data_IF_255217775504
#
_entry.id   IF_255217775504
#
_cell.length_a   1.000
_cell.length_b   1.000
_cell.length_c   1.000
_cell.angle_alpha   90.00
_cell.angle_beta   90.00
_cell.angle_gamma   90.00
#
_symmetry.space_group_name_H-M   'P 1'
#
loop_
_entity.id
_entity.type
_entity.pdbx_description
1 polymer ?
#
# COMPACT_ATOMS: atom_id res chain seq x y z
N UNK A 1 -7.87 -18.84 16.75
CA UNK A 1 -9.37 -18.14 16.09
C UNK A 1 -10.34 -17.58 16.77
N UNK A 2 -10.39 -16.55 17.77
CA UNK A 2 -11.45 -15.82 18.44
C UNK A 2 -11.06 -14.32 18.32
N UNK A 3 -9.93 -13.40 18.35
CA UNK A 3 -9.52 -12.51 18.34
C UNK A 3 -9.54 -12.10 16.82
N UNK A 4 -9.18 -12.89 15.46
CA UNK A 4 -10.03 -12.40 14.17
C UNK A 4 -11.30 -12.86 14.52
N UNK A 5 -12.12 -13.22 14.60
CA UNK A 5 -13.74 -13.21 14.81
C UNK A 5 -14.11 -11.92 15.60
N UNK A 6 -13.80 -11.13 16.43
CA UNK A 6 -13.83 -10.43 16.88
C UNK A 6 -13.66 -9.13 16.36
N UNK A 7 -12.67 -8.69 15.39
CA UNK A 7 -11.92 -7.89 14.69
C UNK A 7 -12.69 -7.79 13.66
N UNK A 8 -12.81 -9.19 12.62
CA UNK A 8 -13.77 -8.92 11.73
C UNK A 8 -15.03 -8.63 11.88
N UNK A 9 -15.88 -8.89 12.87
CA UNK A 9 -17.40 -8.04 13.15
C UNK A 9 -17.11 -6.92 13.49
N UNK A 10 -16.16 -6.18 13.90
CA UNK A 10 -15.98 -4.82 14.37
C UNK A 10 -15.71 -4.08 12.76
N UNK A 11 -14.80 -4.56 11.52
CA UNK A 11 -14.51 -4.54 10.33
C UNK A 11 -14.21 -5.41 9.33
N UNK A 12 -15.39 -5.74 8.90
CA UNK A 12 -14.65 -6.79 7.50
C UNK A 12 -13.71 -6.38 7.39
N UNK A 13 -12.61 -5.85 6.80
CA UNK A 13 -11.68 -5.74 6.02
C UNK A 13 -10.16 -6.34 7.27
N UNK A 14 -10.49 -6.86 8.46
CA UNK A 14 -9.70 -7.44 9.54
C UNK A 14 -9.87 -9.00 9.49
N UNK A 15 -10.80 -9.48 8.44
CA UNK A 15 -10.64 -10.65 8.28
C UNK A 15 -9.27 -11.76 7.58
N UNK A 16 -8.70 -10.64 6.77
CA UNK A 16 -7.60 -10.87 5.94
C UNK A 16 -6.42 -11.00 6.87
N UNK A 17 -6.33 -10.24 7.99
CA UNK A 17 -5.12 -9.88 8.24
C UNK A 17 -4.46 -11.22 8.77
N UNK A 18 -3.15 -11.20 8.83
CA UNK A 18 -2.48 -12.70 9.21
C UNK A 18 -1.77 -12.44 11.00
N UNK A 19 -2.60 -11.96 11.51
CA UNK A 19 -3.00 -11.52 13.27
C UNK A 19 -2.02 -12.84 13.62
N UNK A 20 -2.95 -14.13 13.66
CA UNK A 20 -2.66 -15.11 14.49
C UNK A 20 -0.68 -15.78 13.84
N UNK A 21 -0.64 -15.83 12.67
CA UNK A 21 0.47 -15.93 12.48
C UNK A 21 1.30 -15.40 12.83
N UNK A 22 1.04 -14.15 13.22
CA UNK A 22 2.36 -12.73 13.39
C UNK A 22 1.85 -13.06 15.35
N UNK A 23 1.10 -13.43 15.59
CA UNK A 23 0.94 -13.94 17.39
C UNK A 23 1.43 -15.27 17.47
N UNK A 24 1.82 -15.70 16.75
CA UNK A 24 3.18 -17.11 16.56
C UNK A 24 4.09 -16.95 16.64
N UNK A 25 4.67 -16.14 15.31
CA UNK A 25 5.66 -15.17 15.58
C UNK A 25 6.57 -15.10 16.63
N UNK A 26 5.53 -14.26 17.63
CA UNK A 26 5.92 -13.45 18.93
C UNK A 26 5.26 -14.25 20.13
N UNK A 27 5.33 -16.04 19.74
CA UNK A 27 4.42 -16.53 20.77
C UNK A 27 5.16 -16.47 22.74
N UNK A 28 6.82 -16.21 22.48
CA UNK A 28 6.84 -15.69 24.22
C UNK A 28 6.83 -14.53 24.41
N UNK A 29 6.40 -13.60 23.55
CA UNK A 29 6.30 -12.48 23.99
C UNK A 29 4.78 -12.19 24.43
N UNK A 30 3.90 -12.70 23.46
CA UNK A 30 2.87 -12.87 23.83
C UNK A 30 2.19 -13.06 25.04
N UNK A 31 2.57 -14.35 25.56
CA UNK A 31 2.88 -14.83 27.14
C UNK A 31 3.69 -13.88 28.25
N UNK A 32 4.54 -13.58 27.80
CA UNK A 32 5.43 -12.37 28.97
C UNK A 32 4.45 -11.28 28.78
N UNK A 33 3.94 -10.79 27.89
CA UNK A 33 3.06 -9.81 28.01
C UNK A 33 2.02 -9.74 29.04
N UNK A 34 1.05 -11.10 28.53
CA UNK A 34 0.16 -11.91 29.63
C UNK A 34 0.56 -11.83 31.28
N UNK A 35 1.61 -12.37 30.89
CA UNK A 35 2.13 -13.11 32.80
C UNK A 35 2.10 -11.43 33.29
N UNK A 36 3.40 -10.53 32.83
CA UNK A 36 3.35 -9.48 33.29
C UNK A 36 2.22 -8.61 33.57
N UNK A 37 0.95 -8.70 33.14
CA UNK A 37 0.01 -7.55 32.80
C UNK A 37 -1.21 -8.56 33.74
N UNK A 38 -1.08 -9.85 34.34
CA UNK A 38 -1.82 -10.32 35.59
C UNK A 38 -0.72 -10.32 36.77
N UNK A 39 0.63 -10.17 36.72
CA UNK A 39 1.06 -9.40 37.77
C UNK A 39 1.11 -8.13 38.23
N UNK A 40 0.65 -7.21 37.18
CA UNK A 40 0.31 -5.90 37.44
C UNK A 40 -0.97 -5.42 37.85
N UNK A 41 -1.97 -6.35 37.53
CA UNK A 41 -2.96 -6.59 37.82
C UNK A 41 -4.14 -5.09 36.66
N UNK A 42 -3.31 -5.22 35.66
CA UNK A 42 -3.34 -4.21 34.81
C UNK A 42 -3.07 -4.81 33.37
N UNK A 43 -4.50 -4.70 32.11
CA UNK A 43 -3.83 -5.00 30.99
C UNK A 43 -3.22 -4.08 29.91
N UNK A 44 -2.70 -2.92 30.41
CA UNK A 44 -1.81 -2.09 29.58
C UNK A 44 -1.05 -2.96 28.63
N UNK A 45 0.12 -3.44 29.46
CA UNK A 45 0.85 -4.47 28.50
C UNK A 45 0.97 -5.02 27.75
N UNK A 46 -0.41 -6.06 27.88
CA UNK A 46 -1.39 -6.74 26.73
C UNK A 46 -1.58 -6.32 26.06
N UNK A 47 -2.42 -5.38 26.02
CA UNK A 47 -3.22 -4.25 24.72
C UNK A 47 -1.88 -3.74 24.09
N UNK A 48 -1.20 -3.15 24.73
CA UNK A 48 0.20 -2.53 23.87
C UNK A 48 0.57 -3.78 22.83
N UNK A 49 0.98 -4.82 23.39
CA UNK A 49 1.38 -6.04 22.22
C UNK A 49 0.63 -6.28 20.97
N UNK A 50 -1.00 -6.43 21.93
CA UNK A 50 -1.97 -6.73 20.77
C UNK A 50 -1.78 -5.90 19.71
N UNK A 51 -1.79 -4.33 19.92
CA UNK A 51 -1.67 -3.36 19.04
C UNK A 51 -0.92 -3.23 18.47
N UNK A 52 0.51 -3.75 18.65
CA UNK A 52 1.74 -3.88 18.05
C UNK A 52 1.74 -4.94 17.68
N UNK A 53 1.52 -6.08 17.33
CA UNK A 53 0.86 -7.25 16.38
C UNK A 53 0.05 -6.55 15.63
N UNK A 54 -1.08 -5.85 15.51
CA UNK A 54 -2.30 -5.71 14.54
C UNK A 54 -1.53 -4.67 13.65
N UNK A 55 -0.64 -3.64 14.21
CA UNK A 55 0.15 -2.50 13.40
C UNK A 55 1.44 -3.46 12.56
N UNK A 56 1.81 -4.65 12.69
CA UNK A 56 3.10 -5.56 12.25
C UNK A 56 1.75 -5.69 11.00
N UNK A 57 0.79 -6.60 11.13
CA UNK A 57 -0.22 -7.25 10.21
C UNK A 57 -0.75 -6.49 9.27
N UNK A 58 -0.95 -5.47 9.94
CA UNK A 58 -1.32 -3.86 8.78
C UNK A 58 -0.09 -3.64 7.37
N UNK A 59 1.24 -3.57 8.40
CA UNK A 59 2.44 -2.87 7.57
C UNK A 59 2.47 -4.21 6.87
N UNK A 60 2.85 -5.56 6.96
CA UNK A 60 3.43 -6.99 6.23
C UNK A 60 1.78 -6.62 4.96
N UNK A 61 0.82 -6.84 5.34
CA UNK A 61 -0.09 -6.81 4.26
C UNK A 61 -0.62 -5.69 3.52
N UNK A 62 0.45 -4.87 3.57
CA UNK A 62 0.21 -3.40 2.61
C UNK A 62 2.22 -3.77 1.42
N UNK A 63 2.90 -4.31 2.33
CA UNK A 63 4.02 -4.78 1.98
C UNK A 63 3.62 -5.61 0.97
N UNK A 64 3.32 -6.68 0.87
CA UNK A 64 2.85 -7.71 0.39
C UNK A 64 1.75 -7.41 -0.99
N UNK A 65 1.21 -6.34 -0.82
CA UNK A 65 0.43 -5.82 -1.33
C UNK A 65 0.68 -4.85 -2.78
N UNK A 66 1.98 -4.34 -2.47
CA UNK A 66 2.92 -3.79 -3.17
C UNK A 66 4.38 -4.33 -3.63
N UNK A 67 4.19 -5.84 -3.75
CA UNK A 67 5.14 -6.77 -4.37
C UNK A 67 4.54 -7.52 -5.24
N UNK A 68 3.47 -8.24 -5.03
CA UNK A 68 2.48 -8.70 -6.30
C UNK A 68 2.20 -7.18 -7.28
N UNK A 69 1.66 -6.25 -6.80
CA UNK A 69 1.15 -5.29 -7.92
C UNK A 69 2.29 -5.30 -9.36
N UNK A 70 3.66 -5.35 -9.05
CA UNK A 70 4.80 -5.20 -9.78
C UNK A 70 4.70 -6.00 -11.06
N UNK A 71 4.37 -7.24 -11.06
CA UNK A 71 4.07 -8.32 -11.94
C UNK A 71 2.98 -8.23 -13.07
N UNK A 72 2.07 -7.80 -12.23
CA UNK A 72 0.60 -7.25 -12.99
C UNK A 72 0.61 -6.00 -13.97
N UNK A 73 1.48 -4.75 -13.19
CA UNK A 73 1.31 -3.56 -13.62
C UNK A 73 1.85 -3.69 -15.80
N UNK A 74 0.90 -3.56 -15.89
CA UNK A 74 1.35 -3.72 -17.75
C UNK A 74 1.98 -2.53 -17.84
N UNK A 75 2.86 -2.51 -19.67
CA UNK A 75 3.74 -1.60 -20.03
C UNK A 75 3.41 -0.50 -20.10
N UNK A 76 2.16 -0.17 -20.67
CA UNK A 76 1.48 1.39 -20.34
C UNK A 76 2.07 1.59 -18.99
N UNK A 77 1.60 1.26 -17.95
CA UNK A 77 1.44 1.68 -16.43
C UNK A 77 2.87 1.94 -15.94
N UNK A 78 3.64 0.62 -16.45
CA UNK A 78 5.32 1.21 -16.21
C UNK A 78 5.53 2.43 -17.00
N UNK A 79 5.52 2.45 -17.99
CA UNK A 79 5.97 3.76 -19.01
C UNK A 79 5.44 4.78 -18.16
N UNK A 80 4.25 4.95 -17.71
CA UNK A 80 4.22 6.53 -16.99
C UNK A 80 4.38 6.54 -15.76
N UNK A 81 4.69 5.44 -15.23
CA UNK A 81 5.29 5.85 -13.69
C UNK A 81 6.96 5.76 -13.72
N UNK A 82 7.46 5.79 -14.94
CA UNK A 82 8.72 5.27 -14.56
C UNK A 82 9.22 6.72 -15.39
N UNK A 83 8.52 7.55 -15.67
CA UNK A 83 8.64 8.90 -16.44
C UNK A 83 8.32 9.89 -15.11
N UNK A 84 7.65 9.48 -14.74
CA UNK A 84 6.89 10.44 -13.02
C UNK A 84 8.69 10.96 -12.34
N UNK A 85 8.48 11.73 -11.73
CA UNK A 85 9.35 11.75 -10.51
C UNK A 85 8.52 12.54 -9.67
N UNK A 86 8.90 13.17 -8.34
CA UNK A 86 8.35 13.81 -7.00
C UNK A 86 7.73 14.93 -7.07
N UNK A 87 6.71 14.75 -6.90
CA UNK A 87 5.78 16.01 -6.97
C UNK A 87 3.90 15.82 -7.55
N UNK A 88 3.14 16.82 -7.59
CA UNK A 88 2.07 17.02 -7.82
C UNK A 88 1.60 16.82 -9.81
N UNK A 89 1.31 15.76 -10.04
CA UNK A 89 0.78 16.25 -11.87
C UNK A 89 -0.52 16.29 -12.23
N UNK A 90 -0.93 17.16 -12.96
CA UNK A 90 -2.52 17.27 -13.45
C UNK A 90 -2.41 16.11 -14.76
N UNK A 91 -3.95 15.61 -14.93
CA UNK A 91 -4.02 14.36 -16.48
C UNK A 91 -3.56 14.97 -17.13
N UNK A 92 -3.10 15.90 -17.75
CA UNK A 92 -2.65 17.24 -18.65
C UNK A 92 -1.12 16.99 -18.98
N UNK A 93 -0.24 17.24 -17.36
CA UNK A 93 0.92 17.30 -17.46
C UNK A 93 1.67 15.52 -17.81
N UNK A 94 1.05 14.64 -17.05
CA UNK A 94 1.05 12.92 -17.36
C UNK A 94 0.75 12.93 -18.77
N UNK A 95 -0.47 13.39 -19.16
CA UNK A 95 -0.28 13.11 -20.84
C UNK A 95 0.56 13.50 -21.58
N UNK A 96 0.99 14.94 -21.47
CA UNK A 96 2.20 15.37 -21.88
C UNK A 96 3.85 14.36 -21.59
N UNK A 97 3.94 14.30 -20.65
CA UNK A 97 5.25 13.56 -20.00
C UNK A 97 5.47 12.52 -20.82
N UNK A 98 4.28 11.77 -21.42
CA UNK A 98 4.39 10.22 -21.84
C UNK A 98 3.96 10.25 -23.45
N UNK A 99 3.33 11.85 -23.64
CA UNK A 99 3.20 12.17 -25.07
C UNK A 99 2.36 11.22 -25.90
N UNK A 100 1.42 11.59 -25.23
CA UNK A 100 0.41 10.91 -25.43
C UNK A 100 -1.11 11.95 -25.88
N UNK A 101 -1.92 11.91 -26.83
CA UNK A 101 -2.92 12.94 -27.32
C UNK A 101 -4.52 12.31 -26.81
N UNK A 102 -4.06 11.07 -27.23
CA UNK A 102 -5.81 10.41 -26.67
C UNK A 102 -6.53 10.44 -25.69
N UNK A 103 -6.86 11.27 -25.15
CA UNK A 103 -7.71 11.12 -23.62
C UNK A 103 -7.94 10.41 -22.33
N UNK A 104 -9.08 9.21 -23.57
CA UNK A 104 -9.49 7.73 -23.32
C UNK A 104 -8.36 6.91 -22.87
N UNK A 105 -7.80 6.67 -24.11
CA UNK A 105 -6.60 5.24 -23.83
C UNK A 105 -5.67 5.95 -22.83
N UNK A 106 -4.93 7.63 -22.20
CA UNK A 106 -4.60 8.08 -20.97
C UNK A 106 -5.36 7.36 -19.86
N UNK A 107 -6.56 7.42 -19.57
CA UNK A 107 -7.07 7.13 -18.92
C UNK A 107 -7.50 5.64 -18.53
N UNK A 108 -7.84 4.53 -19.49
CA UNK A 108 -8.03 3.20 -19.26
C UNK A 108 -6.69 2.60 -19.02
N UNK A 109 -5.59 2.82 -19.88
CA UNK A 109 -4.70 2.38 -20.50
C UNK A 109 -3.58 2.47 -19.53
N UNK A 110 -3.77 3.77 -19.08
CA UNK A 110 -2.28 4.32 -18.04
C UNK A 110 -2.74 4.44 -16.25
N UNK A 111 -3.91 5.76 -16.38
CA UNK A 111 -3.95 5.93 -15.74
C UNK A 111 -4.92 5.50 -14.22
N UNK A 112 -6.14 4.73 -14.28
CA UNK A 112 -7.10 4.21 -13.49
C UNK A 112 -6.43 2.65 -13.48
N UNK A 113 -5.31 1.95 -14.17
CA UNK A 113 -5.27 0.77 -13.75
C UNK A 113 -3.80 1.38 -12.96
N UNK A 114 -3.51 2.11 -13.20
CA UNK A 114 -1.91 2.55 -12.03
C UNK A 114 -2.67 3.18 -10.56
N UNK A 115 -3.37 3.97 -10.30
CA UNK A 115 -4.46 4.26 -9.34
C UNK A 115 -4.79 3.12 -8.44
N UNK A 116 -5.73 2.06 -9.32
CA UNK A 116 -6.18 1.23 -8.69
C UNK A 116 -4.89 -0.32 -8.53
N UNK A 117 -3.88 -0.26 -9.06
CA UNK A 117 -2.20 -1.14 -8.55
C UNK A 117 -1.83 0.15 -7.78
N UNK A 118 -2.38 0.95 -6.70
CA UNK A 118 -1.61 1.83 -6.22
C UNK A 118 -0.25 2.20 -6.38
N UNK A 119 0.28 2.46 -7.35
CA UNK A 119 1.32 3.03 -8.00
C UNK A 119 1.20 4.44 -7.64
N UNK A 120 -0.19 5.14 -8.48
CA UNK A 120 -0.10 6.61 -8.11
C UNK A 120 -1.57 6.54 -6.84
N UNK A 121 -2.00 7.68 -6.43
CA UNK A 121 -2.65 8.43 -5.65
C UNK A 121 -3.13 9.94 -6.33
N UNK A 122 -4.62 9.95 -6.27
CA UNK A 122 -4.92 11.43 -5.95
C UNK A 122 -4.75 12.50 -4.96
N UNK A 123 -4.35 14.08 -5.53
CA UNK A 123 -4.32 14.48 -4.49
C UNK A 123 -5.55 14.89 -3.78
N UNK A 124 -6.47 14.57 -4.28
CA UNK A 124 -7.73 15.42 -3.80
C UNK A 124 -9.27 14.08 -3.46
N UNK A 125 -8.98 13.17 -2.95
CA UNK A 125 -9.46 11.68 -2.79
C UNK A 125 -10.93 12.28 -2.58
N UNK A 126 -11.45 12.89 -1.97
CA UNK A 126 -12.66 13.61 -1.72
C UNK A 126 -13.44 14.25 -2.79
N UNK A 127 -12.95 14.95 -3.62
CA UNK A 127 -13.31 15.05 -4.92
C UNK A 127 -12.55 15.09 -6.32
N UNK A 128 -13.27 13.40 -6.47
CA UNK A 128 -12.31 12.97 -7.40
C UNK A 128 -12.73 13.56 -9.23
N UNK A 129 -13.36 14.01 -9.19
CA UNK A 129 -13.90 14.93 -10.22
C UNK A 129 -13.28 16.18 -10.50
N UNK A 130 -13.14 16.83 -9.40
CA UNK A 130 -12.11 17.92 -9.78
C UNK A 130 -11.36 18.92 -9.97
N UNK A 131 -11.76 19.65 -10.73
CA UNK A 131 -10.62 20.75 -11.69
C UNK A 131 -9.38 20.90 -11.50
N UNK A 132 -9.31 21.03 -9.75
CA UNK A 132 -7.94 20.83 -9.18
C UNK A 132 -7.11 19.61 -8.88
N UNK A 133 -7.82 18.60 -9.61
CA UNK A 133 -6.75 17.13 -9.32
C UNK A 133 -5.48 17.08 -9.91
N UNK A 134 -5.40 16.45 -8.88
CA UNK A 134 -3.49 16.17 -9.31
C UNK A 134 -3.40 14.61 -9.09
N UNK A 135 -2.45 14.33 -9.02
CA UNK A 135 -1.93 12.75 -9.00
C UNK A 135 -0.16 12.69 -9.05
N UNK A 136 0.26 11.84 -7.81
CA UNK A 136 1.39 11.29 -7.62
C UNK A 136 1.87 10.26 -7.06
N UNK A 137 2.77 9.54 -7.14
CA UNK A 137 3.39 8.64 -6.69
C UNK A 137 3.46 8.36 -5.37
N UNK A 138 2.97 6.96 -4.96
CA UNK A 138 2.67 6.42 -3.70
C UNK A 138 4.12 5.91 -3.36
N UNK A 139 4.47 5.45 -2.07
CA UNK A 139 4.99 4.48 -1.71
C UNK A 139 5.63 3.68 -3.07
N UNK A 140 4.69 2.78 -2.97
CA UNK A 140 4.73 1.65 -4.22
C UNK A 140 5.19 2.10 -5.26
N UNK A 141 4.59 3.52 -6.12
CA UNK A 141 5.09 4.22 -7.12
C UNK A 141 6.67 4.35 -7.23
N UNK A 142 7.20 4.92 -6.14
CA UNK A 142 8.88 5.28 -5.78
C UNK A 142 9.42 4.31 -5.52
N UNK A 143 8.86 3.08 -4.61
CA UNK A 143 9.81 1.89 -4.96
C UNK A 143 9.67 1.44 -6.86
N UNK A 144 8.67 1.20 -7.29
CA UNK A 144 8.65 0.35 -8.86
C UNK A 144 9.84 1.50 -10.00
N UNK A 145 9.89 2.59 -9.41
CA UNK A 145 10.41 3.66 -10.22
C UNK A 145 12.15 2.89 -9.74
N UNK A 146 12.40 2.93 -8.66
CA UNK A 146 13.74 2.27 -8.34
C UNK A 146 13.98 1.20 -8.52
N UNK A 147 12.90 0.37 -8.90
CA UNK A 147 13.14 -1.18 -9.25
C UNK A 147 13.65 -1.13 -10.97
N UNK A 148 12.61 -0.05 -12.07
CA UNK A 148 12.83 -0.25 -12.83
C UNK A 148 13.94 0.93 -13.42
N UNK A 149 14.79 1.25 -12.46
CA UNK A 149 16.12 2.51 -13.01
C UNK A 149 17.12 1.17 -12.99
N UNK A 150 16.90 0.66 -12.06
CA UNK A 150 18.14 -0.44 -11.51
C UNK A 150 18.14 -2.19 -12.88
N UNK A 151 17.32 -2.58 -13.05
CA UNK A 151 16.93 -3.32 -14.32
C UNK A 151 17.61 -2.88 -15.76
N UNK A 152 17.34 -1.12 -16.16
CA UNK A 152 18.07 -0.36 -17.31
C UNK A 152 19.47 -0.08 -16.95
N UNK A 153 20.45 0.13 -15.80
CA UNK A 153 21.20 0.00 -15.20
C UNK A 153 22.16 -1.30 -15.76
N UNK A 154 21.49 -1.80 -15.94
CA UNK A 154 22.56 -3.46 -16.37
C UNK A 154 22.83 -3.42 -17.53
N UNK A 155 22.07 -2.72 -18.77
CA UNK A 155 22.31 -2.79 -19.83
C UNK A 155 23.44 -2.09 -20.50
N UNK A 156 24.41 -1.26 -20.06
CA UNK A 156 25.74 -0.69 -20.34
C UNK A 156 27.30 -1.74 -20.50
#
# INVERSE_FOLDING_TARGET
>A
MWRTLILSRWNPLFADLPVESIIHAHQQDYYRALAESNAEGASTLFVEFVLGVIREALMSSTEQATEQGTEQAGEQVLNLVARMGEGDYSAKSLMALIRLSHRPTFLYDYLHPAVVGRWLELTRPETPTSRKQGYRLTRSGRQLVLELRQRDGGRA
#
